data_IF_701542088203
#
_entry.id   IF_701542088203
#
_cell.length_a   1.000
_cell.length_b   1.000
_cell.length_c   1.000
_cell.angle_alpha   90.00
_cell.angle_beta   90.00
_cell.angle_gamma   90.00
#
_symmetry.space_group_name_H-M   'P 1'
#
loop_
_entity.id
_entity.type
_entity.pdbx_description
1 polymer ?
#
# COMPACT_ATOMS: atom_id res chain seq x y z
N UNK A 1 49.54 2.80 -33.19
CA UNK A 1 48.78 3.58 -31.29
C UNK A 1 47.67 4.51 -31.70
N UNK A 2 47.36 5.36 -32.26
CA UNK A 2 46.07 5.76 -32.21
C UNK A 2 45.15 5.15 -32.06
N UNK A 3 44.40 4.33 -32.35
CA UNK A 3 43.07 3.25 -32.25
C UNK A 3 43.13 2.74 -30.92
N UNK A 4 43.89 2.79 -30.51
CA UNK A 4 44.18 2.03 -28.72
C UNK A 4 43.94 3.47 -27.89
N UNK A 5 44.33 4.55 -27.76
CA UNK A 5 44.22 5.32 -26.70
C UNK A 5 42.60 6.07 -27.28
N UNK A 6 42.28 5.80 -28.84
CA UNK A 6 41.44 6.04 -28.87
C UNK A 6 39.64 5.08 -28.29
N UNK A 7 40.18 4.05 -28.41
CA UNK A 7 39.21 2.62 -27.45
C UNK A 7 38.95 3.50 -25.47
N UNK A 8 40.50 3.48 -25.22
CA UNK A 8 40.73 3.67 -23.99
C UNK A 8 40.04 4.86 -23.66
N UNK A 9 40.00 5.84 -24.04
CA UNK A 9 38.91 7.12 -23.84
C UNK A 9 37.66 7.08 -24.14
N UNK A 10 37.16 6.11 -25.20
CA UNK A 10 35.53 5.67 -24.93
C UNK A 10 35.36 4.68 -23.32
N UNK A 11 36.15 4.13 -23.18
CA UNK A 11 35.62 3.25 -21.99
C UNK A 11 36.28 4.14 -20.98
N UNK A 12 36.73 4.93 -20.68
CA UNK A 12 37.02 6.62 -19.70
C UNK A 12 36.10 7.22 -19.61
N UNK A 13 34.89 7.32 -20.20
CA UNK A 13 33.98 8.39 -20.40
C UNK A 13 32.93 7.60 -20.19
N UNK A 14 32.43 6.40 -20.33
CA UNK A 14 31.36 5.77 -19.79
C UNK A 14 31.75 5.01 -18.50
N UNK A 15 32.55 5.00 -17.94
CA UNK A 15 32.63 4.59 -16.64
C UNK A 15 32.81 5.94 -15.74
N UNK A 16 33.19 6.57 -16.34
CA UNK A 16 32.90 8.61 -15.74
C UNK A 16 31.14 8.90 -15.73
N UNK A 17 30.67 8.71 -16.49
CA UNK A 17 29.02 8.75 -17.33
C UNK A 17 28.15 7.81 -16.46
N UNK A 18 28.84 6.74 -16.09
CA UNK A 18 28.44 5.55 -15.15
C UNK A 18 28.79 5.91 -13.25
N UNK A 19 29.57 6.55 -13.16
CA UNK A 19 30.13 6.81 -11.82
C UNK A 19 28.71 7.75 -11.24
N UNK A 20 28.37 8.27 -11.98
CA UNK A 20 27.62 9.99 -11.30
C UNK A 20 25.56 8.91 -11.25
N UNK A 21 25.39 8.30 -11.84
CA UNK A 21 24.03 7.56 -12.17
C UNK A 21 23.49 6.31 -11.10
N UNK A 22 23.21 6.87 -10.28
CA UNK A 22 22.44 6.22 -9.08
C UNK A 22 20.93 5.55 -9.23
N UNK A 23 20.80 4.27 -10.11
CA UNK A 23 19.83 3.23 -10.06
C UNK A 23 18.88 3.36 -8.32
N UNK A 24 18.19 3.57 -8.81
CA UNK A 24 16.95 3.00 -7.46
C UNK A 24 16.01 2.00 -7.74
N UNK A 25 15.65 1.59 -6.84
CA UNK A 25 14.60 0.22 -6.60
C UNK A 25 13.82 0.14 -5.61
N UNK A 26 12.26 0.09 -6.16
CA UNK A 26 11.42 0.66 -4.80
C UNK A 26 9.88 -0.09 -5.36
N UNK A 27 8.83 0.12 -4.62
CA UNK A 27 7.60 -0.29 -5.28
C UNK A 27 6.72 0.78 -4.77
N UNK A 28 5.67 0.99 -5.38
CA UNK A 28 4.72 2.34 -5.19
C UNK A 28 3.28 1.72 -5.17
N UNK A 29 2.86 0.46 -5.15
CA UNK A 29 1.66 -0.21 -5.39
C UNK A 29 1.19 -1.14 -4.40
N UNK A 30 1.40 -0.84 -3.54
CA UNK A 30 1.58 -1.75 -1.93
C UNK A 30 0.09 -1.52 -1.41
N UNK A 31 -0.62 -2.91 -0.28
CA UNK A 31 -1.62 -2.31 0.24
C UNK A 31 -1.56 -3.33 1.65
N UNK A 32 -2.10 -2.80 2.14
CA UNK A 32 -1.90 -3.45 4.02
C UNK A 32 -3.61 -4.05 4.48
N UNK A 33 -3.37 -3.81 5.56
CA UNK A 33 -4.68 -4.20 6.45
C UNK A 33 -5.72 -2.89 6.01
N UNK A 34 -5.04 -1.80 5.94
CA UNK A 34 -6.41 -0.80 5.99
C UNK A 34 -7.31 -0.60 4.48
N UNK A 35 -6.65 -0.90 3.26
CA UNK A 35 -6.78 -1.69 2.20
C UNK A 35 -8.51 -2.47 1.81
N UNK A 36 -9.29 -2.04 1.62
CA UNK A 36 -10.53 -2.92 1.80
C UNK A 36 -10.78 -4.26 1.37
N UNK A 37 -9.75 -4.41 -0.36
CA UNK A 37 -9.84 -5.91 -1.10
C UNK A 37 -9.12 -6.41 -0.31
N UNK A 38 -7.30 -6.39 -0.05
CA UNK A 38 -6.69 -6.68 0.84
C UNK A 38 -6.78 -7.20 1.97
N UNK A 39 -7.38 -6.26 3.00
CA UNK A 39 -8.38 -6.77 3.73
C UNK A 39 -9.41 -8.22 3.76
N UNK A 40 -10.24 -8.18 2.80
CA UNK A 40 -11.04 -9.52 2.25
C UNK A 40 -10.25 -10.54 2.22
N UNK A 41 -9.37 -10.26 1.27
CA UNK A 41 -8.42 -11.36 0.72
C UNK A 41 -7.20 -11.74 1.83
N UNK A 42 -7.58 -11.39 3.07
CA UNK A 42 -6.61 -11.77 4.73
C UNK A 42 -5.67 -11.18 4.70
N UNK A 43 -4.91 -9.99 4.50
CA UNK A 43 -3.71 -9.20 4.83
C UNK A 43 -4.43 -8.49 6.05
N UNK A 44 -3.58 -8.87 7.15
CA UNK A 44 -3.47 -8.44 8.34
C UNK A 44 -2.47 -7.26 8.85
N UNK A 45 -0.97 -7.34 8.22
CA UNK A 45 -0.62 -6.47 8.18
C UNK A 45 -0.76 -5.17 7.92
N UNK A 46 0.15 -4.06 8.89
CA UNK A 46 -0.04 -2.98 9.24
C UNK A 46 0.86 -1.60 7.95
N UNK A 47 0.95 -0.55 8.13
CA UNK A 47 1.85 0.21 7.29
C UNK A 47 3.44 0.23 7.63
N UNK A 48 3.43 -0.11 8.88
CA UNK A 48 5.00 -1.00 9.68
C UNK A 48 5.63 -1.46 9.54
N UNK A 49 4.67 -2.76 9.36
CA UNK A 49 5.24 -4.02 8.76
C UNK A 49 5.76 -4.29 7.48
N UNK A 50 5.12 -2.90 6.51
CA UNK A 50 5.14 -3.75 5.19
C UNK A 50 6.11 -2.47 4.89
N UNK A 51 6.64 -1.54 5.62
CA UNK A 51 7.93 -0.48 5.75
C UNK A 51 9.23 -1.26 6.02
N UNK A 52 9.11 -2.26 7.12
CA UNK A 52 9.89 -3.12 8.00
C UNK A 52 10.48 -4.07 6.31
N UNK A 53 8.98 -4.56 5.96
CA UNK A 53 9.52 -5.67 4.81
C UNK A 53 10.57 -4.87 4.14
N UNK A 54 10.26 -3.68 3.61
CA UNK A 54 10.82 -3.31 2.61
C UNK A 54 12.33 -2.99 2.65
N UNK A 55 12.65 -2.92 4.19
CA UNK A 55 13.70 -2.90 4.77
C UNK A 55 14.36 -4.38 4.91
N UNK A 56 14.11 -5.38 4.39
CA UNK A 56 14.51 -6.59 4.33
C UNK A 56 13.84 -7.38 5.32
N UNK A 57 12.97 -7.02 6.13
CA UNK A 57 12.62 -8.32 7.52
C UNK A 57 11.54 -8.60 6.73
N UNK A 58 11.51 -10.54 7.61
CA UNK A 58 10.48 -11.29 7.03
C UNK A 58 9.38 -10.80 7.04
N UNK A 59 8.01 -10.95 6.33
CA UNK A 59 6.59 -10.98 6.25
C UNK A 59 6.04 -12.42 6.22
N UNK A 60 5.32 -12.34 7.29
CA UNK A 60 4.28 -13.53 7.08
C UNK A 60 3.10 -13.15 5.72
N UNK A 61 3.20 -14.37 5.06
CA UNK A 61 1.72 -14.35 3.99
C UNK A 61 0.79 -14.44 4.27
N UNK A 62 -0.37 -13.95 3.71
CA UNK A 62 -1.61 -15.05 4.65
C UNK A 62 -2.18 -16.48 3.87
N UNK A 63 -1.66 -16.84 2.96
CA UNK A 63 -1.44 -18.49 2.75
C UNK A 63 -0.61 -19.14 3.24
N UNK A 64 0.71 -18.77 4.59
CA UNK A 64 1.23 -19.45 5.62
C UNK A 64 2.03 -19.60 5.33
N UNK A 65 2.78 -18.67 4.31
CA UNK A 65 4.63 -18.95 4.22
C UNK A 65 5.33 -17.54 4.57
N UNK A 66 6.41 -17.89 4.48
CA UNK A 66 6.95 -16.38 4.59
C UNK A 66 7.57 -15.76 3.69
N UNK A 67 7.83 -14.60 3.74
CA UNK A 67 8.24 -13.91 2.24
C UNK A 67 9.51 -12.87 2.78
N UNK A 68 10.39 -13.14 1.92
CA UNK A 68 11.69 -11.65 2.37
C UNK A 68 12.21 -11.32 1.24
N UNK A 69 12.40 -9.73 0.94
CA UNK A 69 12.95 -9.62 0.04
C UNK A 69 14.63 -9.71 -0.06
N UNK A 70 14.97 -10.63 -1.04
CA UNK A 70 16.53 -10.61 -1.37
C UNK A 70 17.45 -9.72 -0.90
N UNK A 71 16.76 -8.06 -1.14
CA UNK A 71 17.53 -6.88 -1.03
C UNK A 71 16.24 -6.37 0.27
N UNK A 72 16.80 -5.51 0.54
CA UNK A 72 16.25 -3.89 0.44
C UNK A 72 15.76 -3.28 -0.57
N UNK A 73 15.07 -2.17 -0.44
CA UNK A 73 14.69 -1.28 -1.57
C UNK A 73 14.97 0.51 -0.71
N UNK A 74 15.00 1.11 -1.95
CA UNK A 74 15.72 2.34 -2.21
C UNK A 74 14.12 3.50 -1.53
N UNK A 75 13.38 2.87 -2.16
CA UNK A 75 11.68 3.36 -1.89
C UNK A 75 10.54 2.84 -1.67
N UNK A 76 9.62 3.12 -0.91
CA UNK A 76 8.39 2.15 -0.50
C UNK A 76 7.24 3.56 -0.64
N UNK A 77 6.08 2.95 -0.83
CA UNK A 77 5.10 3.61 -1.01
C UNK A 77 3.86 2.84 -0.61
N UNK A 78 3.07 2.76 0.54
CA UNK A 78 1.74 2.35 1.03
C UNK A 78 0.85 3.02 0.19
N UNK A 79 0.02 2.26 -0.68
CA UNK A 79 -1.48 2.74 -1.51
C UNK A 79 -2.33 2.16 -1.30
N UNK A 80 -3.07 2.11 0.13
CA UNK A 80 -4.27 1.41 -0.03
C UNK A 80 -5.01 2.03 -0.37
N UNK A 81 -6.53 1.31 -1.12
CA UNK A 81 -7.47 2.29 -1.73
C UNK A 81 -7.78 3.61 -0.97
N UNK A 82 -8.15 4.54 -1.68
CA UNK A 82 -9.02 5.78 -1.02
C UNK A 82 -10.00 5.77 -0.62
N UNK A 83 -10.85 4.93 -1.32
CA UNK A 83 -12.46 4.38 -0.54
C UNK A 83 -12.26 3.45 0.22
N UNK A 84 -13.24 3.55 1.25
CA UNK A 84 -13.34 2.53 2.29
C UNK A 84 -12.15 2.49 3.00
N UNK A 85 -11.34 3.46 3.09
CA UNK A 85 -10.00 3.22 3.73
C UNK A 85 -10.34 3.10 5.05
N UNK A 86 -9.25 1.63 5.61
CA UNK A 86 -9.31 1.05 6.84
C UNK A 86 -10.94 0.86 7.80
N UNK A 87 -12.04 0.72 6.53
CA UNK A 87 -13.14 0.78 7.62
C UNK A 87 -13.25 -1.10 8.16
N UNK A 88 -12.96 -1.96 7.51
CA UNK A 88 -13.08 -3.14 8.24
C UNK A 88 -11.51 -3.72 9.26
N UNK A 89 -10.87 -3.02 8.88
CA UNK A 89 -10.04 -2.96 9.98
C UNK A 89 -10.03 -2.32 11.36
N UNK A 90 -11.06 -1.48 11.29
CA UNK A 90 -11.49 -0.71 12.36
C UNK A 90 -12.80 -1.59 12.93
N UNK A 91 -13.60 -2.13 12.27
CA UNK A 91 -14.74 -2.85 13.02
C UNK A 91 -14.04 -4.24 13.46
N UNK A 92 -12.76 -4.63 13.45
CA UNK A 92 -12.18 -5.84 14.19
C UNK A 92 -11.81 -5.08 15.94
N UNK A 93 -11.77 -3.95 15.88
CA UNK A 93 -11.49 -3.44 17.17
C UNK A 93 -13.04 -3.64 18.20
N UNK A 94 -12.91 -4.39 19.35
CA UNK A 94 -14.18 -4.87 19.68
C UNK A 94 -15.04 -3.72 20.26
N UNK A 95 -14.37 -2.35 20.34
CA UNK A 95 -14.98 -1.34 21.11
C UNK A 95 -16.04 -0.71 19.53
N UNK A 96 -15.33 -1.30 18.21
CA UNK A 96 -16.17 -0.53 17.54
C UNK A 96 -17.70 -1.08 17.35
N UNK A 97 -18.72 -0.03 17.02
CA UNK A 97 -20.41 -0.49 17.05
C UNK A 97 -20.36 -1.44 15.99
N UNK A 98 -20.01 -1.60 15.40
CA UNK A 98 -20.66 -2.82 13.98
C UNK A 98 -19.28 -3.93 14.45
N UNK A 99 -18.68 -4.06 15.61
CA UNK A 99 -17.89 -5.10 15.91
C UNK A 99 -18.38 -6.58 15.56
N UNK A 100 -19.59 -6.51 16.20
CA UNK A 100 -20.26 -7.32 16.78
C UNK A 100 -21.61 -7.87 15.74
N UNK A 101 -22.28 -6.73 14.84
CA UNK A 101 -22.87 -6.42 13.66
C UNK A 101 -23.05 -7.71 13.42
N UNK A 102 -23.79 -8.53 13.24
CA UNK A 102 -24.06 -10.25 12.19
C UNK A 102 -23.38 -10.07 10.26
N UNK A 103 -24.16 -8.82 10.25
CA UNK A 103 -23.79 -8.77 8.77
C UNK A 103 -22.31 -8.51 8.56
N UNK A 104 -21.75 -7.59 9.54
CA UNK A 104 -20.32 -6.95 9.35
C UNK A 104 -19.29 -8.28 9.64
N UNK A 105 -19.86 -9.14 10.47
CA UNK A 105 -18.84 -10.67 10.63
C UNK A 105 -19.27 -11.67 9.83
N UNK A 106 -20.36 -11.79 8.65
CA UNK A 106 -20.24 -11.91 7.11
C UNK A 106 -18.63 -11.59 6.88
N UNK A 107 -18.46 -10.69 6.84
CA UNK A 107 -17.05 -10.10 6.12
C UNK A 107 -15.41 -10.53 6.56
N UNK A 108 -15.76 -10.27 7.95
CA UNK A 108 -14.66 -10.39 9.27
C UNK A 108 -14.12 -11.50 9.21
N UNK A 109 -15.23 -12.60 9.36
CA UNK A 109 -14.98 -14.35 9.51
C UNK A 109 -14.13 -15.06 8.44
N UNK A 110 -14.38 -14.00 7.25
CA UNK A 110 -14.30 -15.12 6.01
C UNK A 110 -12.83 -15.93 6.03
N UNK A 111 -12.99 -16.92 5.87
CA UNK A 111 -11.75 -17.46 6.06
C UNK A 111 -10.75 -18.31 5.04
N UNK A 112 -11.61 -18.82 3.86
CA UNK A 112 -11.39 -19.75 3.14
C UNK A 112 -11.34 -18.86 1.65
N UNK A 113 -11.09 -19.22 0.38
CA UNK A 113 -10.70 -18.54 -0.04
C UNK A 113 -12.05 -18.64 -1.41
N UNK A 114 -13.38 -19.37 -0.88
CA UNK A 114 -14.37 -19.39 -1.29
C UNK A 114 -15.28 -17.94 -0.44
N UNK A 115 -15.11 -17.82 0.40
CA UNK A 115 -15.88 -17.28 1.51
C UNK A 115 -14.88 -15.68 1.57
N UNK A 116 -13.86 -15.53 1.08
CA UNK A 116 -13.22 -13.97 0.69
C UNK A 116 -13.65 -13.90 -0.75
N UNK A 117 -13.68 -14.42 -1.47
CA UNK A 117 -14.60 -14.39 -2.77
C UNK A 117 -15.63 -13.75 -3.01
N UNK A 118 -16.33 -14.39 -2.05
CA UNK A 118 -17.99 -14.35 -2.16
C UNK A 118 -17.94 -12.82 -0.98
N UNK A 119 -17.55 -12.87 -0.24
CA UNK A 119 -17.46 -11.17 0.80
C UNK A 119 -16.64 -10.33 -0.25
N UNK A 120 -15.91 -10.40 -0.89
CA UNK A 120 -14.97 -9.42 -1.77
C UNK A 120 -16.11 -8.57 -2.70
N UNK A 121 -17.43 -9.75 -3.68
CA UNK A 121 -18.40 -9.56 -4.33
C UNK A 121 -19.62 -8.96 -4.00
N UNK A 122 -19.28 -8.93 -2.69
CA UNK A 122 -21.10 -8.48 -1.52
C UNK A 122 -20.48 -7.43 -0.78
N UNK A 123 -19.38 -6.99 -0.28
CA UNK A 123 -18.84 -6.28 1.21
C UNK A 123 -19.28 -4.91 0.41
N UNK A 124 -19.31 -4.63 -0.73
CA UNK A 124 -19.52 -2.78 -1.29
C UNK A 124 -20.88 -2.01 -0.87
N UNK A 125 -21.77 -2.69 -0.63
CA UNK A 125 -23.09 -2.29 -0.46
C UNK A 125 -22.91 -2.20 1.10
N UNK A 126 -22.42 -3.15 1.77
CA UNK A 126 -22.16 -3.17 3.52
C UNK A 126 -22.29 -1.99 3.53
N UNK A 127 -20.50 -1.16 3.00
CA UNK A 127 -19.46 -0.57 3.07
C UNK A 127 -19.81 0.80 3.15
N UNK A 128 -21.07 0.97 1.81
CA UNK A 128 -21.36 2.72 1.47
C UNK A 128 -23.13 2.59 2.30
N UNK A 129 -23.63 1.83 3.37
CA UNK A 129 -24.48 1.75 4.06
C UNK A 129 -23.89 2.38 5.07
N UNK A 130 -22.56 1.80 5.59
CA UNK A 130 -21.76 2.24 6.97
C UNK A 130 -20.82 2.66 6.87
N UNK A 131 -20.55 3.74 5.97
CA UNK A 131 -19.72 4.64 5.83
C UNK A 131 -19.35 5.58 6.72
N UNK A 132 -18.12 5.37 7.33
CA UNK A 132 -17.44 5.99 8.37
C UNK A 132 -16.39 6.83 7.88
N UNK A 133 -16.72 8.16 8.10
CA UNK A 133 -15.62 9.39 7.87
C UNK A 133 -14.32 9.03 9.02
N UNK A 134 -15.04 9.04 10.29
CA UNK A 134 -13.70 8.46 11.70
C UNK A 134 -13.00 7.71 10.97
N UNK A 135 -13.36 6.34 10.52
CA UNK A 135 -12.64 4.98 10.20
C UNK A 135 -11.63 5.77 9.21
N UNK A 136 -12.02 6.31 8.14
CA UNK A 136 -11.01 6.44 7.17
C UNK A 136 -10.23 7.58 7.19
N UNK A 137 -10.39 8.77 8.17
CA UNK A 137 -9.45 9.24 8.55
C UNK A 137 -8.77 8.89 9.40
N UNK A 138 -8.90 7.98 10.46
CA UNK A 138 -8.13 7.14 11.26
C UNK A 138 -7.04 6.59 10.59
N UNK A 139 -7.67 5.80 9.74
CA UNK A 139 -6.48 4.76 8.66
C UNK A 139 -5.74 5.59 7.57
N UNK A 140 -6.45 6.80 7.43
CA UNK A 140 -5.39 7.92 6.20
C UNK A 140 -4.18 8.54 7.85
N UNK A 141 -4.54 8.93 8.76
CA UNK A 141 -3.85 9.42 9.86
C UNK A 141 -2.37 8.62 9.54
N UNK A 142 -2.49 7.38 10.06
CA UNK A 142 -1.84 6.25 10.55
C UNK A 142 -0.74 6.04 9.23
N UNK A 143 -1.33 5.98 7.96
CA UNK A 143 -0.91 5.57 6.82
C UNK A 143 0.44 6.73 6.67
N UNK A 144 -0.38 8.39 7.07
CA UNK A 144 0.49 9.50 6.68
C UNK A 144 1.66 9.22 8.06
N UNK A 145 1.42 8.99 8.96
CA UNK A 145 2.19 9.01 10.27
C UNK A 145 3.31 7.79 10.25
N UNK A 146 2.86 6.54 10.07
CA UNK A 146 3.71 5.27 9.25
C UNK A 146 4.71 5.85 8.35
N UNK A 147 4.20 6.68 7.00
CA UNK A 147 5.16 6.91 6.22
C UNK A 147 6.40 7.72 6.71
N UNK A 148 5.87 9.07 7.55
CA UNK A 148 7.00 9.62 8.23
C UNK A 148 7.64 9.03 8.89
N UNK A 149 7.58 8.43 10.00
CA UNK A 149 8.14 7.30 11.14
C UNK A 149 9.17 6.38 10.30
N UNK A 150 8.67 6.09 9.20
CA UNK A 150 9.97 5.13 8.59
C UNK A 150 10.57 5.84 7.52
N UNK A 151 10.56 6.96 7.46
CA UNK A 151 11.50 7.52 6.42
C UNK A 151 12.37 7.34 6.92
N UNK A 152 14.00 6.93 6.33
CA UNK A 152 15.03 7.67 6.75
C UNK A 152 15.73 7.46 5.64
N UNK A 153 16.55 9.13 5.60
CA UNK A 153 17.43 9.85 4.19
C UNK A 153 18.57 8.52 3.84
N UNK A 154 18.63 8.15 2.66
CA UNK A 154 19.73 7.78 2.46
C UNK A 154 19.71 6.48 2.31
N UNK A 155 18.80 5.79 2.99
CA UNK A 155 18.34 4.48 3.41
C UNK A 155 16.97 3.71 2.53
N UNK A 156 16.11 4.57 3.42
CA UNK A 156 14.53 3.86 2.50
C UNK A 156 13.48 5.28 2.24
N UNK A 157 13.74 5.72 1.23
CA UNK A 157 12.64 7.00 1.12
C UNK A 157 11.37 6.24 1.17
N UNK A 158 10.45 6.58 2.37
CA UNK A 158 9.01 6.52 2.21
C UNK A 158 8.48 7.66 1.55
N UNK A 159 6.89 7.71 1.08
CA UNK A 159 6.16 7.98 0.51
C UNK A 159 5.04 8.29 0.45
N UNK A 160 4.08 9.36 1.20
CA UNK A 160 2.42 9.58 1.37
C UNK A 160 1.82 9.42 0.21
N UNK A 161 1.05 8.17 0.41
CA UNK A 161 0.44 7.99 -0.86
C UNK A 161 -0.62 6.93 -0.51
N UNK A 162 -1.79 7.17 -1.46
CA UNK A 162 -2.95 6.06 -1.58
C UNK A 162 -3.58 5.64 -2.77
N UNK A 163 -4.01 4.66 -2.95
CA UNK A 163 -4.48 4.44 -4.41
C UNK A 163 -5.78 4.91 -4.75
N UNK A 164 -6.14 5.71 -5.88
CA UNK A 164 -7.02 6.44 -6.17
C UNK A 164 -8.00 5.34 -7.20
N UNK A 165 -8.77 4.69 -7.23
CA UNK A 165 -9.57 3.68 -8.09
C UNK A 165 -11.01 4.37 -8.53
N UNK A 166 -11.18 4.72 -9.70
CA UNK A 166 -11.98 5.28 -10.20
C UNK A 166 -13.11 4.00 -10.96
N UNK A 167 -13.00 2.62 -10.99
CA UNK A 167 -13.80 1.99 -11.04
C UNK A 167 -15.18 1.75 -10.59
N UNK A 168 -15.80 1.96 -11.09
CA UNK A 168 -17.42 1.85 -10.82
C UNK A 168 -17.89 1.19 -11.73
N UNK A 169 -19.30 0.25 -10.53
CA UNK A 169 -19.61 -0.81 -11.03
C UNK A 169 -20.24 -1.28 -12.90
N UNK A 170 -20.48 -0.01 -12.67
CA UNK A 170 -20.80 0.37 -14.54
C UNK A 170 -19.90 -0.15 -15.37
N UNK A 171 -18.51 0.43 -15.30
CA UNK A 171 -17.50 0.90 -16.01
C UNK A 171 -16.49 0.03 -16.67
N UNK A 172 -16.75 -1.28 -15.80
CA UNK A 172 -15.53 -2.30 -16.05
C UNK A 172 -14.31 -2.53 -16.26
N UNK A 173 -13.49 -1.18 -16.04
CA UNK A 173 -12.66 -1.25 -15.88
C UNK A 173 -11.69 -0.92 -14.50
N UNK A 174 -10.79 -1.78 -14.78
CA UNK A 174 -10.25 -1.64 -13.59
C UNK A 174 -8.82 -0.66 -13.63
N UNK A 175 -8.95 0.83 -13.37
CA UNK A 175 -8.20 1.80 -13.34
C UNK A 175 -8.02 2.34 -11.76
N UNK A 176 -6.50 2.22 -11.83
CA UNK A 176 -6.09 2.71 -10.39
C UNK A 176 -4.73 3.32 -10.96
N UNK A 177 -4.54 4.60 -10.01
CA UNK A 177 -3.78 5.60 -9.78
C UNK A 177 -3.14 5.80 -8.37
N UNK A 178 -1.81 5.99 -8.20
CA UNK A 178 -1.22 6.09 -7.02
C UNK A 178 -1.20 7.29 -7.18
N UNK A 179 -1.43 8.19 -5.74
CA UNK A 179 -1.60 9.68 -5.71
C UNK A 179 -0.49 9.93 -4.32
N UNK A 180 0.86 10.48 -4.84
CA UNK A 180 1.60 10.55 -4.44
C UNK A 180 1.90 12.01 -3.58
N UNK A 181 1.89 12.14 -2.69
CA UNK A 181 2.28 13.71 -1.52
C UNK A 181 3.64 14.08 -1.38
N UNK A 182 4.03 15.29 -1.72
CA UNK A 182 5.68 15.92 -1.81
C UNK A 182 5.31 16.35 -0.08
N UNK A 183 6.24 15.85 0.49
CA UNK A 183 6.81 16.13 1.72
C UNK A 183 6.03 14.99 2.89
N UNK A 184 6.24 15.93 3.89
CA UNK A 184 5.56 15.21 5.24
C UNK A 184 4.56 15.54 5.51
N UNK A 185 3.43 15.91 4.72
CA UNK A 185 1.64 16.35 5.26
C UNK A 185 1.28 15.69 3.81
N UNK A 186 -0.08 15.73 4.21
CA UNK A 186 -0.87 15.33 2.87
C UNK A 186 -2.16 15.66 3.65
N UNK A 187 -3.68 16.00 2.79
CA UNK A 187 -4.95 16.38 3.30
C UNK A 187 -5.70 15.37 4.83
N UNK A 188 -6.27 16.02 5.41
CA UNK A 188 -7.16 15.20 6.51
C UNK A 188 -7.72 13.54 6.07
N UNK A 189 -7.69 13.95 4.46
CA UNK A 189 -8.90 12.22 4.07
C UNK A 189 -8.48 12.66 2.53
N UNK A 190 -7.94 11.00 2.13
CA UNK A 190 -7.64 10.96 0.55
C UNK A 190 -9.35 11.29 -0.25
N UNK A 191 -8.44 12.39 -1.29
CA UNK A 191 -10.00 11.96 -2.40
C UNK A 191 -9.69 10.78 -3.08
N UNK A 192 -11.62 10.48 -3.02
CA UNK A 192 -11.63 8.96 -3.30
C UNK A 192 -12.63 9.27 -4.45
N UNK A 193 -13.65 8.36 -4.55
CA UNK A 193 -14.60 8.26 -6.34
C UNK A 193 -16.23 8.27 -4.94
N UNK A 194 -15.89 8.83 -3.69
CA UNK A 194 -17.09 8.42 -3.27
C UNK A 194 -17.49 10.31 -3.09
N UNK A 195 -16.59 10.98 -3.27
CA UNK A 195 -16.39 12.25 -2.77
C UNK A 195 -17.35 13.47 -4.53
#
# INVERSE_FOLDING_TARGET
MRRAMMAAALLGALAGLAADRQVYFGDLHIHTRYSFDAFLFGTRTNPDDAYAFARGAPLRHPSGFEMQLSRPLDFYAVTDHGFYLGMWSAMTDPAHPLHGDPDARTYLDAKTTPERSRAFRTAGQFLTDNFSEADVRGAWAEIVASANRNYTPGELTTFIAYEYTSSYPTDRGNLHRNVVFRGDAAPIMPFSRLD
#
